data_IF_271555404437
#
_entry.id   IF_271555404437
#
_cell.length_a   1.000
_cell.length_b   1.000
_cell.length_c   1.000
_cell.angle_alpha   90.00
_cell.angle_beta   90.00
_cell.angle_gamma   90.00
#
_symmetry.space_group_name_H-M   'P 1'
#
loop_
_entity.id
_entity.type
_entity.pdbx_description
1 polymer ?
#
# COMPACT_ATOMS: atom_id res chain seq x y z
N UNK A 1 100.71 75.11 20.20
CA UNK A 1 99.67 73.81 20.35
C UNK A 1 98.50 74.07 20.29
N UNK A 2 97.91 75.43 20.36
CA UNK A 2 96.40 75.89 20.72
C UNK A 2 95.69 76.35 19.37
N UNK A 3 95.86 76.62 18.35
CA UNK A 3 95.34 76.62 16.93
C UNK A 3 94.90 75.26 16.58
N UNK A 4 95.23 74.26 17.04
CA UNK A 4 94.94 73.03 16.26
C UNK A 4 93.70 72.65 17.26
N UNK A 5 93.10 72.62 18.21
CA UNK A 5 92.74 72.37 18.89
C UNK A 5 91.19 73.51 18.94
N UNK A 6 90.60 74.62 18.65
CA UNK A 6 89.71 75.54 18.41
C UNK A 6 89.08 75.05 16.89
N UNK A 7 90.42 74.71 15.71
CA UNK A 7 89.75 73.84 14.89
C UNK A 7 89.24 72.96 14.79
N UNK A 8 89.90 71.36 15.37
CA UNK A 8 89.02 70.00 15.81
C UNK A 8 88.16 70.54 16.96
N UNK A 9 87.69 71.50 17.72
CA UNK A 9 85.93 71.85 18.17
C UNK A 9 85.53 72.45 17.71
N UNK A 10 85.65 73.33 15.97
CA UNK A 10 84.71 73.53 15.20
C UNK A 10 84.08 72.51 14.44
N UNK A 11 85.22 72.16 13.76
CA UNK A 11 84.93 70.97 12.77
C UNK A 11 84.37 69.61 13.44
N UNK A 12 84.86 69.56 14.45
CA UNK A 12 83.86 68.48 15.67
C UNK A 12 82.65 68.42 16.14
N UNK A 13 81.91 69.87 15.75
CA UNK A 13 80.63 70.19 16.66
C UNK A 13 79.82 70.29 15.09
N UNK A 14 80.67 70.85 13.65
CA UNK A 14 79.94 70.72 12.54
C UNK A 14 79.67 69.43 12.07
N UNK A 15 80.60 68.73 12.52
CA UNK A 15 80.22 67.09 12.67
C UNK A 15 79.30 65.98 13.10
N UNK A 16 79.71 66.88 14.22
CA UNK A 16 78.14 66.24 15.53
C UNK A 16 76.87 66.63 14.98
N UNK A 17 76.54 68.23 14.64
CA UNK A 17 75.68 68.96 13.78
C UNK A 17 74.94 67.94 12.49
N UNK A 18 75.88 67.29 11.75
CA UNK A 18 75.51 66.36 11.11
C UNK A 18 74.89 65.42 11.61
N UNK A 19 75.83 64.75 11.65
CA UNK A 19 75.64 63.22 12.77
C UNK A 19 73.64 63.49 13.88
N UNK A 20 73.72 64.41 14.45
CA UNK A 20 72.51 64.62 14.66
C UNK A 20 71.28 65.04 13.76
N UNK A 21 71.44 65.82 12.90
CA UNK A 21 70.69 65.64 11.67
C UNK A 21 70.26 64.33 10.79
N UNK A 22 71.76 63.72 10.47
CA UNK A 22 71.81 62.34 10.02
C UNK A 22 70.60 61.25 10.95
N UNK A 23 70.38 61.37 12.32
CA UNK A 23 69.74 60.31 13.16
C UNK A 23 68.74 61.21 13.18
N UNK A 24 68.39 61.99 13.16
CA UNK A 24 66.98 62.87 13.38
C UNK A 24 65.93 62.27 11.93
N UNK A 25 66.79 62.07 10.80
CA UNK A 25 66.39 61.98 9.58
C UNK A 25 66.13 60.15 9.50
N UNK A 26 67.02 59.72 10.50
CA UNK A 26 66.94 58.28 9.92
C UNK A 26 65.94 57.56 11.07
N UNK A 27 65.61 58.82 12.29
CA UNK A 27 64.38 57.85 13.12
C UNK A 27 63.11 58.93 12.76
N UNK A 28 63.16 59.33 11.35
CA UNK A 28 61.74 59.88 11.09
C UNK A 28 61.52 59.65 10.13
N UNK A 29 62.45 58.23 9.52
CA UNK A 29 62.55 57.66 8.17
C UNK A 29 62.10 56.34 8.96
N UNK A 30 62.38 55.75 10.19
CA UNK A 30 62.09 54.59 10.66
C UNK A 30 60.53 55.09 11.39
N UNK A 31 60.22 55.81 11.99
CA UNK A 31 58.77 56.65 12.08
C UNK A 31 58.03 56.42 10.97
N UNK A 32 58.26 56.86 9.57
CA UNK A 32 57.39 56.51 9.05
C UNK A 32 57.20 54.77 8.37
N UNK A 33 58.32 54.36 8.38
CA UNK A 33 58.21 52.98 8.00
C UNK A 33 57.19 51.81 8.83
N UNK A 34 57.36 52.44 10.75
CA UNK A 34 56.22 52.14 11.01
C UNK A 34 54.58 52.67 10.79
N UNK A 35 54.65 53.23 10.61
CA UNK A 35 53.25 53.84 10.41
C UNK A 35 52.93 53.15 9.19
N UNK A 36 53.57 52.80 8.44
CA UNK A 36 53.45 52.33 6.69
C UNK A 36 52.90 51.03 7.21
N UNK A 37 54.19 50.19 8.09
CA UNK A 37 53.93 49.04 8.32
C UNK A 37 52.44 48.56 8.91
N UNK A 38 51.82 49.89 10.01
CA UNK A 38 50.56 49.61 10.61
C UNK A 38 49.76 49.73 9.84
N UNK A 39 49.28 50.70 8.87
CA UNK A 39 48.61 50.73 7.75
C UNK A 39 48.41 49.54 6.82
N UNK A 40 49.56 49.02 6.45
CA UNK A 40 49.19 47.93 5.65
C UNK A 40 48.97 46.62 7.06
N UNK A 41 49.25 46.56 7.54
CA UNK A 41 48.50 45.64 8.75
C UNK A 41 47.10 45.97 8.85
N UNK A 42 46.63 47.04 9.37
CA UNK A 42 44.80 47.38 9.25
C UNK A 42 43.92 47.21 7.97
N UNK A 43 45.28 47.31 6.84
CA UNK A 43 44.22 47.42 5.44
C UNK A 43 44.07 45.25 5.31
N UNK A 44 44.68 45.17 5.69
CA UNK A 44 45.10 43.22 5.44
C UNK A 44 44.06 42.54 6.43
N UNK A 45 44.08 43.30 7.29
CA UNK A 45 43.05 42.45 8.35
C UNK A 45 41.54 42.91 8.45
N UNK A 46 41.48 44.51 7.85
CA UNK A 46 40.34 44.55 7.16
C UNK A 46 39.78 44.10 5.91
N UNK A 47 40.70 43.74 5.50
CA UNK A 47 40.40 42.79 4.06
C UNK A 47 40.10 41.35 4.46
N UNK A 48 41.01 40.62 5.47
CA UNK A 48 40.48 39.58 5.75
C UNK A 48 39.15 39.61 6.56
N UNK A 49 38.72 40.35 7.44
CA UNK A 49 37.45 40.45 8.06
C UNK A 49 36.60 40.46 6.87
N UNK A 50 36.80 41.66 5.86
CA UNK A 50 35.62 41.33 4.79
C UNK A 50 35.30 39.79 4.20
N UNK A 51 36.59 39.25 3.65
CA UNK A 51 36.23 37.96 3.31
C UNK A 51 35.87 36.94 4.12
N UNK A 52 36.26 37.05 5.00
CA UNK A 52 35.16 36.25 6.34
C UNK A 52 33.96 36.84 6.43
N UNK A 53 33.76 37.82 6.27
CA UNK A 53 32.31 38.36 6.05
C UNK A 53 31.54 37.87 5.00
N UNK A 54 32.16 37.50 4.08
CA UNK A 54 31.87 37.42 2.63
C UNK A 54 31.03 36.07 3.06
N UNK A 55 32.37 35.11 3.07
CA UNK A 55 32.10 33.67 3.07
C UNK A 55 31.39 32.66 4.28
N UNK A 56 30.88 33.82 5.52
CA UNK A 56 30.16 33.63 6.41
C UNK A 56 28.64 33.99 5.79
N UNK A 57 28.29 35.21 4.89
CA UNK A 57 27.12 35.76 4.54
C UNK A 57 27.05 34.01 3.33
N UNK A 58 27.94 33.82 1.98
CA UNK A 58 27.67 32.91 1.53
C UNK A 58 27.11 31.30 2.26
N UNK A 59 27.96 31.16 3.36
CA UNK A 59 27.55 29.97 4.56
C UNK A 59 26.06 29.97 4.81
N UNK A 60 26.07 31.10 5.31
CA UNK A 60 24.38 31.56 5.65
C UNK A 60 23.17 31.45 4.37
N UNK A 61 23.96 31.85 3.29
CA UNK A 61 22.69 31.78 2.21
C UNK A 61 22.39 29.75 1.91
N UNK A 62 23.96 28.97 1.50
CA UNK A 62 23.71 27.78 1.19
C UNK A 62 22.85 27.00 3.00
N UNK A 63 23.10 27.32 3.84
CA UNK A 63 22.39 26.72 5.17
C UNK A 63 20.83 26.96 4.59
N UNK A 64 20.67 28.25 4.49
CA UNK A 64 18.95 28.52 4.38
C UNK A 64 18.27 27.99 2.86
N UNK A 65 19.34 27.46 1.68
CA UNK A 65 19.31 26.96 0.84
C UNK A 65 18.42 25.19 1.17
N UNK A 66 19.54 24.61 2.06
CA UNK A 66 19.78 23.52 1.88
C UNK A 66 18.45 23.07 2.97
N UNK A 67 18.02 23.93 4.10
CA UNK A 67 17.07 23.93 5.15
C UNK A 67 15.46 24.15 4.31
N UNK A 68 15.87 25.07 3.35
CA UNK A 68 14.19 25.29 2.33
C UNK A 68 14.29 23.88 1.84
N UNK A 69 15.30 23.57 0.84
CA UNK A 69 15.11 22.42 0.27
C UNK A 69 14.76 20.73 1.33
N UNK A 70 14.68 20.87 2.44
CA UNK A 70 14.52 19.48 3.57
C UNK A 70 13.24 20.22 4.01
N UNK A 71 13.06 21.40 3.74
CA UNK A 71 11.27 21.70 4.63
C UNK A 71 10.27 21.36 3.21
N UNK A 72 10.60 21.51 1.94
CA UNK A 72 9.84 20.97 0.77
C UNK A 72 10.24 19.40 0.78
N UNK A 73 11.07 18.60 1.05
CA UNK A 73 10.86 17.33 0.99
C UNK A 73 10.17 17.03 1.89
N UNK A 74 10.10 17.05 3.28
CA UNK A 74 9.16 16.71 4.32
C UNK A 74 7.96 17.01 3.71
N UNK A 75 7.41 18.08 3.63
CA UNK A 75 6.46 18.61 2.78
C UNK A 75 5.47 17.67 1.46
N UNK A 76 6.36 17.79 0.43
CA UNK A 76 5.98 16.45 -0.22
C UNK A 76 5.95 15.31 0.35
N UNK A 77 6.87 14.96 1.06
CA UNK A 77 6.93 13.71 1.80
C UNK A 77 5.53 13.37 2.71
N UNK A 78 4.89 14.10 3.44
CA UNK A 78 4.05 14.23 4.00
C UNK A 78 2.29 14.64 3.42
N UNK A 79 2.69 14.96 2.30
CA UNK A 79 1.64 15.00 1.10
C UNK A 79 1.35 13.67 0.43
N UNK A 80 2.75 12.60 0.01
CA UNK A 80 2.74 11.69 -0.40
C UNK A 80 2.13 10.40 1.00
N UNK A 81 2.82 10.64 1.84
CA UNK A 81 2.23 10.09 3.53
C UNK A 81 0.68 10.29 3.46
N UNK A 82 0.32 11.39 3.43
CA UNK A 82 -1.41 11.79 3.47
C UNK A 82 -2.36 11.14 2.20
N UNK A 83 -1.69 11.13 1.06
CA UNK A 83 -2.25 10.46 -0.20
C UNK A 83 -2.50 9.02 0.18
N UNK A 84 -1.19 8.41 0.30
CA UNK A 84 -0.95 6.88 0.55
C UNK A 84 -2.00 6.68 1.55
N UNK A 85 -2.18 7.25 2.68
CA UNK A 85 -2.86 7.09 3.77
C UNK A 85 -4.47 7.30 3.38
N UNK A 86 -4.67 8.13 2.15
CA UNK A 86 -6.17 8.46 1.96
C UNK A 86 -6.58 6.91 0.68
N UNK A 87 -5.17 6.67 -0.04
CA UNK A 87 -6.18 5.67 -0.70
C UNK A 87 -5.88 4.39 -0.47
N UNK A 88 -4.78 4.04 0.47
CA UNK A 88 -4.70 2.86 1.35
C UNK A 88 -5.84 2.07 1.94
N UNK A 89 -6.78 0.87 1.45
CA UNK A 89 -8.04 0.70 1.72
C UNK A 89 -7.08 -0.10 3.17
N UNK A 90 -6.10 -0.40 3.79
CA UNK A 90 -6.36 -1.01 5.01
C UNK A 90 -5.94 -0.38 6.15
N UNK A 91 -6.39 -0.95 7.23
CA UNK A 91 -6.47 -0.03 8.39
C UNK A 91 -4.91 -0.37 9.29
N UNK A 92 -4.62 0.74 9.61
CA UNK A 92 -2.92 0.56 10.23
C UNK A 92 -2.83 0.16 11.35
N UNK A 93 -4.03 -0.23 12.14
CA UNK A 93 -3.78 -1.11 13.31
C UNK A 93 -3.70 -2.59 13.04
N UNK A 94 -4.42 -2.87 11.56
CA UNK A 94 -3.97 -4.65 11.17
C UNK A 94 -2.76 -5.04 11.02
N UNK A 95 -1.92 -3.27 10.26
CA UNK A 95 -0.29 -3.85 9.53
C UNK A 95 0.41 -5.44 10.67
N UNK A 96 -0.10 -4.83 11.97
CA UNK A 96 0.80 -6.19 12.66
C UNK A 96 0.04 -7.65 12.50
N UNK A 97 -0.65 -7.76 12.28
CA UNK A 97 -1.77 -8.95 12.23
C UNK A 97 -1.66 -9.48 10.61
N UNK A 98 -1.08 -8.34 9.02
CA UNK A 98 -1.20 -8.95 8.24
C UNK A 98 0.56 -9.70 8.62
N UNK A 99 1.43 -9.03 9.14
CA UNK A 99 2.77 -9.60 8.96
C UNK A 99 2.84 -10.41 10.03
N UNK A 100 2.18 -11.09 11.01
CA UNK A 100 2.37 -12.23 11.73
C UNK A 100 1.22 -12.90 10.69
N UNK A 101 0.84 -12.99 10.06
CA UNK A 101 -0.26 -13.42 9.14
C UNK A 101 1.13 -14.58 7.88
N UNK A 102 1.97 -13.26 7.35
CA UNK A 102 2.46 -13.83 6.53
C UNK A 102 4.26 -14.62 6.79
N UNK A 103 4.23 -14.14 8.36
CA UNK A 103 5.23 -14.96 8.66
C UNK A 103 4.78 -16.46 9.45
N UNK A 104 3.61 -16.48 10.11
CA UNK A 104 2.86 -18.41 10.12
C UNK A 104 2.80 -18.81 9.08
N UNK A 105 1.96 -18.22 7.73
CA UNK A 105 1.84 -18.72 6.51
C UNK A 105 3.04 -19.36 5.77
N UNK A 106 4.80 -18.47 6.10
CA UNK A 106 5.78 -18.94 5.54
C UNK A 106 6.30 -19.74 6.35
N UNK A 107 5.88 -20.02 7.64
CA UNK A 107 6.54 -21.16 8.49
C UNK A 107 5.76 -22.35 8.36
N UNK A 108 4.44 -22.39 7.88
CA UNK A 108 3.91 -23.53 7.49
C UNK A 108 4.29 -23.73 6.09
N UNK A 109 5.10 -23.03 5.48
CA UNK A 109 5.38 -23.71 3.91
C UNK A 109 4.20 -23.71 2.72
N UNK A 110 3.20 -22.30 3.19
CA UNK A 110 1.22 -22.98 2.30
C UNK A 110 1.05 -24.42 2.01
N UNK A 111 1.18 -25.03 3.43
CA UNK A 111 0.53 -25.99 3.26
C UNK A 111 -0.94 -26.05 3.07
N UNK A 112 -1.72 -27.38 3.55
CA UNK A 112 -3.09 -27.41 3.19
C UNK A 112 -3.52 -26.82 4.50
N UNK A 113 -3.40 -26.61 5.56
CA UNK A 113 -3.87 -25.98 6.53
C UNK A 113 -3.72 -24.36 6.59
N UNK A 114 -3.15 -23.47 5.34
CA UNK A 114 -3.15 -22.28 4.89
C UNK A 114 -4.78 -21.83 4.26
N UNK A 115 -5.61 -20.98 5.39
CA UNK A 115 -6.31 -20.67 4.83
C UNK A 115 -6.54 -19.71 3.65
N UNK A 116 -7.70 -19.71 2.61
CA UNK A 116 -7.84 -18.39 1.77
C UNK A 116 -8.38 -17.49 2.75
N UNK A 117 -7.68 -16.04 2.88
CA UNK A 117 -7.96 -15.05 2.99
C UNK A 117 -9.31 -14.44 2.02
N UNK A 118 -10.20 -13.88 2.73
CA UNK A 118 -11.53 -13.28 1.71
C UNK A 118 -11.23 -11.92 2.84
N UNK A 119 -11.17 -10.62 1.43
CA UNK A 119 -11.47 -8.99 1.75
C UNK A 119 -12.41 -8.97 1.22
N UNK A 120 -13.66 -8.12 1.83
CA UNK A 120 -15.13 -7.46 0.80
C UNK A 120 -14.58 -6.23 1.13
N UNK A 121 -14.48 -5.29 0.32
CA UNK A 121 -14.05 -3.98 0.41
C UNK A 121 -15.42 -3.39 0.58
N UNK A 122 -15.45 -1.92 1.59
CA UNK A 122 -16.62 -1.22 1.76
C UNK A 122 -16.95 -0.17 0.25
N UNK A 123 -18.00 -0.23 0.10
CA UNK A 123 -18.40 0.57 -1.02
C UNK A 123 -19.07 1.92 -0.80
N UNK A 124 -18.93 2.66 -1.18
CA UNK A 124 -19.01 4.51 -0.87
C UNK A 124 -20.75 5.05 -0.84
N UNK A 125 -21.52 4.44 0.09
CA UNK A 125 -22.73 4.44 0.02
C UNK A 125 -23.19 4.39 1.74
N UNK A 126 -23.51 5.35 1.93
CA UNK A 126 -23.46 5.41 3.61
C UNK A 126 -25.13 4.73 4.60
N UNK A 127 -25.10 3.47 4.04
CA UNK A 127 -26.28 3.13 5.15
C UNK A 127 -25.93 1.42 4.81
N UNK A 128 -24.78 0.58 4.54
CA UNK A 128 -24.67 -0.45 5.16
C UNK A 128 -23.77 -1.08 5.96
N UNK A 129 -24.65 -1.43 7.11
CA UNK A 129 -23.40 -2.48 8.15
C UNK A 129 -22.91 -3.67 7.96
N UNK A 130 -21.33 -3.09 8.00
CA UNK A 130 -20.84 -4.10 7.24
C UNK A 130 -20.29 -4.76 8.52
N UNK A 131 -20.47 -4.75 9.57
CA UNK A 131 -20.20 -5.27 10.59
C UNK A 131 -21.64 -7.15 10.89
N UNK A 132 -22.89 -6.28 10.31
CA UNK A 132 -23.73 -7.32 10.12
C UNK A 132 -23.52 -8.42 9.28
N UNK A 133 -23.03 -7.87 7.88
CA UNK A 133 -22.72 -8.31 6.80
C UNK A 133 -21.26 -9.79 7.63
N UNK A 134 -20.05 -8.84 7.96
CA UNK A 134 -18.86 -9.94 8.42
C UNK A 134 -19.39 -10.94 9.24
N UNK A 135 -20.35 -10.33 10.07
CA UNK A 135 -20.85 -11.72 11.48
C UNK A 135 -21.77 -12.61 10.49
N UNK A 136 -22.67 -12.64 9.77
CA UNK A 136 -23.06 -13.73 8.89
C UNK A 136 -21.69 -14.26 8.46
N UNK A 137 -21.64 -13.36 7.58
CA UNK A 137 -19.86 -14.43 6.73
C UNK A 137 -18.88 -15.11 7.56
N UNK A 138 -18.67 -14.31 9.10
CA UNK A 138 -18.07 -15.59 10.21
C UNK A 138 -18.67 -16.94 10.65
N UNK A 139 -20.17 -16.45 10.67
CA UNK A 139 -20.90 -18.15 10.79
C UNK A 139 -20.28 -19.06 10.05
N UNK A 140 -20.84 -18.37 8.32
CA UNK A 140 -20.45 -18.86 6.91
C UNK A 140 -19.05 -20.09 6.97
N UNK A 141 -18.34 -18.53 7.60
CA UNK A 141 -16.44 -19.73 7.58
C UNK A 141 -16.58 -20.60 8.61
N UNK A 142 -17.16 -20.77 9.57
CA UNK A 142 -17.02 -22.13 10.38
C UNK A 142 -17.64 -23.82 9.82
N UNK A 143 -18.61 -23.36 8.25
CA UNK A 143 -19.19 -24.54 7.78
C UNK A 143 -18.38 -24.72 6.50
N UNK A 144 -17.92 -23.56 5.97
CA UNK A 144 -17.26 -23.54 4.54
C UNK A 144 -15.79 -24.65 4.80
N UNK A 145 -14.95 -23.73 6.33
CA UNK A 145 -13.64 -24.05 6.21
C UNK A 145 -12.81 -23.94 5.66
N UNK A 146 -11.40 -23.60 5.77
CA UNK A 146 -10.57 -23.37 5.32
C UNK A 146 -10.34 -22.24 4.28
N UNK A 147 -11.49 -21.18 5.07
CA UNK A 147 -11.54 -19.91 4.49
C UNK A 147 -11.29 -18.45 5.97
N UNK A 148 -10.76 -17.54 5.73
CA UNK A 148 -11.05 -16.89 6.97
C UNK A 148 -11.35 -15.45 5.81
N UNK A 149 -12.59 -14.94 6.81
CA UNK A 149 -13.11 -13.41 6.53
C UNK A 149 -12.36 -12.26 6.86
N UNK A 150 -11.80 -11.53 7.04
CA UNK A 150 -10.71 -10.43 7.16
C UNK A 150 -11.15 -9.16 6.99
N UNK A 151 -11.64 -8.78 8.28
CA UNK A 151 -11.78 -6.86 8.62
C UNK A 151 -10.46 -5.96 7.97
N UNK A 152 -9.93 -6.38 7.65
CA UNK A 152 -8.52 -5.38 7.68
C UNK A 152 -8.90 -3.80 6.54
N UNK A 153 -9.77 -4.08 5.77
CA UNK A 153 -10.06 -2.76 4.86
C UNK A 153 -11.51 -2.53 5.49
N UNK A 154 -11.42 -1.08 6.02
CA UNK A 154 -12.58 -0.53 6.32
C UNK A 154 -13.22 0.90 5.34
N UNK A 155 -12.49 1.20 4.62
CA UNK A 155 -12.79 2.81 3.54
C UNK A 155 -13.25 2.18 2.46
N UNK A 156 -14.15 3.03 2.13
CA UNK A 156 -14.85 2.88 0.96
C UNK A 156 -14.34 3.20 -0.66
N UNK A 157 -13.43 2.00 -0.79
CA UNK A 157 -12.42 2.06 -2.03
C UNK A 157 -12.64 1.42 -2.56
N UNK A 158 -13.86 0.69 -3.28
CA UNK A 158 -14.16 -0.61 -3.49
C UNK A 158 -14.01 -0.32 -5.48
N UNK A 159 -12.65 -0.59 -5.87
CA UNK A 159 -11.90 -0.20 -7.08
C UNK A 159 -10.62 -1.35 -7.29
N UNK A 160 -10.87 -1.42 -8.54
CA UNK A 160 -9.72 -1.93 -8.98
C UNK A 160 -8.10 -1.64 -8.74
N UNK A 161 -8.30 -0.39 -8.77
CA UNK A 161 -6.71 0.06 -7.82
C UNK A 161 -6.74 -0.46 -6.14
N UNK A 162 -7.78 -0.15 -5.69
CA UNK A 162 -7.20 -0.85 -4.34
C UNK A 162 -7.11 -2.40 -4.32
N UNK A 163 -7.65 -3.31 -5.39
CA UNK A 163 -6.97 -4.80 -5.17
C UNK A 163 -5.85 -4.47 -5.65
N UNK A 164 -5.04 -4.09 -6.50
CA UNK A 164 -3.90 -3.78 -6.81
C UNK A 164 -3.04 -3.74 -5.78
N UNK A 165 -3.11 -2.09 -5.15
CA UNK A 165 -2.63 -1.82 -3.51
C UNK A 165 -2.76 -2.93 -3.01
N UNK A 166 -3.82 -3.78 -2.50
CA UNK A 166 -3.79 -4.46 -1.54
C UNK A 166 -2.76 -5.92 -2.09
N UNK A 167 -2.51 -6.07 -3.41
CA UNK A 167 -1.79 -7.41 -3.60
C UNK A 167 -0.28 -6.67 -3.18
N UNK A 168 -0.02 -5.63 -3.95
CA UNK A 168 1.26 -5.00 -3.76
C UNK A 168 1.75 -5.23 -1.58
N UNK A 169 0.73 -4.96 -0.88
CA UNK A 169 0.96 -5.44 0.31
C UNK A 169 0.70 -7.02 0.97
N UNK A 170 0.02 -7.54 0.43
CA UNK A 170 -0.13 -8.97 0.89
C UNK A 170 -0.04 -10.49 -0.29
N UNK A 171 1.17 -9.90 -0.94
CA UNK A 171 1.47 -10.80 -2.22
C UNK A 171 2.08 -12.22 -1.34
N UNK A 172 2.49 -11.91 -0.43
CA UNK A 172 2.94 -13.47 0.46
C UNK A 172 1.64 -14.06 0.95
N UNK A 173 0.54 -13.35 0.86
CA UNK A 173 -0.53 -14.31 1.76
C UNK A 173 -1.91 -14.82 1.15
N UNK A 174 -1.89 -15.89 1.26
CA UNK A 174 -3.32 -16.10 -0.58
C UNK A 174 -4.69 -15.28 -0.09
N UNK A 175 -5.13 -14.36 -1.20
CA UNK A 175 -6.22 -14.04 -0.74
C UNK A 175 -7.14 -13.52 -1.75
N UNK A 176 -8.24 -14.04 -1.44
CA UNK A 176 -9.46 -13.56 -2.74
C UNK A 176 -10.18 -11.80 -2.21
N UNK A 177 -10.25 -10.93 -2.55
CA UNK A 177 -10.68 -9.84 -2.84
C UNK A 177 -11.92 -9.82 -3.61
N UNK A 178 -13.04 -9.40 -2.85
CA UNK A 178 -14.53 -9.15 -3.48
C UNK A 178 -14.66 -7.73 -3.63
N UNK A 179 -15.11 -7.05 -4.29
CA UNK A 179 -15.32 -5.74 -4.76
C UNK A 179 -16.50 -5.24 -5.42
N UNK A 180 -17.50 -4.52 -4.20
CA UNK A 180 -18.92 -4.14 -5.22
C UNK A 180 -18.59 -2.56 -4.86
N UNK A 181 -18.90 -2.26 -6.13
CA UNK A 181 -18.81 -0.85 -6.70
C UNK A 181 -20.40 -0.42 -7.47
N UNK A 182 -20.85 1.11 -6.75
CA UNK A 182 -22.05 1.31 -7.49
C UNK A 182 -21.61 1.99 -9.01
N UNK A 183 -22.50 1.42 -10.15
CA UNK A 183 -22.32 2.51 -10.79
C UNK A 183 -23.79 2.12 -11.60
N UNK A 184 -24.48 3.42 -12.22
CA UNK A 184 -25.71 3.60 -12.88
C UNK A 184 -26.91 2.68 -12.21
N UNK A 185 -27.25 2.66 -11.13
CA UNK A 185 -28.27 2.10 -10.44
C UNK A 185 -27.81 0.50 -10.45
N UNK A 186 -26.89 0.15 -10.38
CA UNK A 186 -26.39 -1.23 -10.15
C UNK A 186 -25.12 -1.49 -9.32
N UNK A 187 -25.24 -2.50 -8.49
CA UNK A 187 -24.08 -3.32 -7.93
C UNK A 187 -23.17 -4.16 -8.59
N UNK A 188 -22.09 -3.51 -9.61
CA UNK A 188 -20.88 -4.42 -9.98
C UNK A 188 -20.15 -4.99 -8.98
N UNK A 189 -19.56 -6.32 -9.33
CA UNK A 189 -19.34 -7.12 -8.38
C UNK A 189 -17.76 -7.33 -9.18
N UNK A 190 -16.69 -6.83 -8.83
CA UNK A 190 -15.07 -7.52 -9.02
C UNK A 190 -14.67 -8.34 -8.09
N UNK A 191 -14.12 -9.08 -8.48
CA UNK A 191 -13.07 -10.16 -7.79
C UNK A 191 -12.02 -10.02 -8.53
N UNK A 192 -10.94 -10.73 -7.44
CA UNK A 192 -9.69 -10.82 -7.66
C UNK A 192 -8.77 -11.83 -6.54
N UNK A 193 -8.16 -13.11 -7.00
CA UNK A 193 -7.84 -14.11 -6.38
C UNK A 193 -6.20 -13.73 -6.69
N UNK A 194 -5.62 -14.09 -5.65
CA UNK A 194 -3.73 -14.80 -5.71
C UNK A 194 -3.48 -15.29 -4.74
N UNK A 195 -2.26 -16.35 -5.32
CA UNK A 195 -1.58 -17.60 -4.53
C UNK A 195 -1.05 -16.63 -3.73
N UNK A 196 0.23 -17.09 -2.99
CA UNK A 196 0.91 -16.54 -2.07
C UNK A 196 2.47 -16.92 -3.49
N UNK A 197 3.29 -16.17 -3.29
CA UNK A 197 4.79 -16.03 -3.73
C UNK A 197 4.15 -16.46 -5.49
N UNK A 198 2.96 -16.07 -6.13
CA UNK A 198 2.85 -15.49 -7.93
C UNK A 198 3.19 -14.40 -7.82
N UNK A 199 4.43 -14.87 -9.51
CA UNK A 199 4.87 -13.74 -10.14
C UNK A 199 3.63 -13.17 -10.74
N UNK A 200 2.74 -13.51 -11.38
CA UNK A 200 1.54 -13.11 -12.05
C UNK A 200 0.80 -12.10 -11.17
N UNK A 201 0.58 -10.65 -11.74
CA UNK A 201 -0.22 -9.83 -11.74
C UNK A 201 -1.39 -10.19 -11.26
N UNK A 202 -2.39 -10.11 -10.21
CA UNK A 202 -3.79 -10.42 -10.24
C UNK A 202 -4.31 -10.26 -11.02
N UNK A 203 -5.17 -11.35 -11.89
CA UNK A 203 -6.21 -10.70 -12.47
C UNK A 203 -7.39 -9.39 -11.93
N UNK A 204 -8.05 -8.81 -12.26
CA UNK A 204 -9.29 -8.37 -11.79
C UNK A 204 -10.34 -8.97 -13.10
N UNK A 205 -11.26 -9.55 -12.28
CA UNK A 205 -12.45 -10.47 -12.73
C UNK A 205 -13.61 -9.72 -12.76
N UNK A 206 -14.54 -9.22 -13.58
CA UNK A 206 -15.68 -8.37 -13.37
C UNK A 206 -16.62 -9.67 -13.27
N UNK A 207 -17.53 -9.95 -12.42
CA UNK A 207 -18.15 -10.98 -12.54
C UNK A 207 -19.71 -10.86 -13.04
N UNK A 208 -20.77 -10.14 -12.51
CA UNK A 208 -22.09 -9.98 -12.63
C UNK A 208 -22.35 -8.60 -11.98
N UNK A 209 -23.61 -8.26 -12.35
CA UNK A 209 -24.24 -6.62 -11.63
C UNK A 209 -25.45 -7.04 -11.63
N UNK A 210 -25.78 -6.39 -9.89
CA UNK A 210 -27.26 -6.64 -9.50
C UNK A 210 -28.20 -5.41 -9.39
N UNK A 211 -29.52 -5.57 -10.01
CA UNK A 211 -29.41 -4.28 -9.86
C UNK A 211 -29.90 -3.13 -8.31
N UNK A 212 -29.55 -2.19 -8.46
CA UNK A 212 -29.64 -1.22 -6.76
C UNK A 212 -30.93 -0.10 -6.86
N UNK A 213 -31.40 0.03 -6.20
CA UNK A 213 -32.45 0.87 -6.55
C UNK A 213 -32.22 2.53 -6.74
N UNK A 214 -31.85 3.28 -7.51
CA UNK A 214 -31.59 4.91 -7.69
C UNK A 214 -31.65 5.75 -5.99
N UNK A 215 -32.96 5.11 -5.41
CA UNK A 215 -33.66 5.62 -4.15
C UNK A 215 -32.46 5.45 -2.90
N UNK A 216 -31.24 4.20 -3.48
CA UNK A 216 -30.42 4.27 -2.34
C UNK A 216 -29.26 5.00 -2.29
N UNK A 217 -28.42 5.29 -3.66
CA UNK A 217 -27.56 5.94 -4.10
C UNK A 217 -28.11 8.07 -3.89
N UNK A 218 -28.97 8.20 -3.49
CA UNK A 218 -29.38 9.35 -2.94
C UNK A 218 -29.26 9.57 -1.75
N UNK A 219 -28.49 10.93 -1.74
CA UNK A 219 -27.81 11.45 0.05
C UNK A 219 -29.18 12.16 0.52
N UNK A 220 -30.31 12.47 -0.13
CA UNK A 220 -31.74 13.09 0.49
C UNK A 220 -32.71 12.65 0.99
N UNK A 221 -32.77 11.15 0.16
CA UNK A 221 -33.66 9.91 0.80
C UNK A 221 -33.61 8.66 1.35
N UNK A 222 -34.32 8.54 2.90
CA UNK A 222 -34.32 7.58 3.40
C UNK A 222 -34.62 6.30 3.13
N UNK A 223 -33.60 5.81 2.30
CA UNK A 223 -33.81 4.20 2.07
C UNK A 223 -34.36 3.44 3.41
N UNK A 224 -35.62 2.52 3.05
CA UNK A 224 -35.79 1.91 4.37
C UNK A 224 -35.37 1.03 5.24
N UNK A 225 -35.11 0.65 6.49
CA UNK A 225 -34.49 -0.02 7.10
C UNK A 225 -34.70 -1.55 6.18
N UNK A 226 -35.98 -2.05 5.43
CA UNK A 226 -36.02 -3.42 5.48
C UNK A 226 -35.08 -3.61 3.78
N UNK A 227 -35.03 -2.04 3.45
CA UNK A 227 -34.92 -2.22 2.25
C UNK A 227 -32.43 -2.46 1.93
N UNK A 228 -32.49 -2.09 3.26
CA UNK A 228 -30.85 -1.44 3.31
C UNK A 228 -30.42 -3.27 3.80
N UNK A 229 -31.29 -3.83 4.50
CA UNK A 229 -31.17 -5.36 5.13
C UNK A 229 -31.34 -6.04 4.11
N UNK A 230 -31.80 -6.09 3.17
CA UNK A 230 -32.58 -6.28 1.75
C UNK A 230 -31.15 -6.86 1.07
N UNK A 231 -30.34 -5.24 0.85
CA UNK A 231 -29.34 -5.23 0.02
C UNK A 231 -28.06 -5.79 1.13
N UNK A 232 -27.75 -6.02 1.68
CA UNK A 232 -27.26 -6.51 2.87
C UNK A 232 -27.05 -8.52 2.90
N UNK A 233 -28.25 -8.64 2.76
CA UNK A 233 -28.22 -10.36 2.83
C UNK A 233 -27.83 -10.66 1.61
N UNK A 234 -28.33 -9.59 0.42
CA UNK A 234 -27.63 -10.13 -1.33
C UNK A 234 -26.22 -9.55 -1.15
N UNK A 235 -25.63 -8.66 -0.88
CA UNK A 235 -23.76 -8.78 -0.58
C UNK A 235 -23.61 -9.63 0.19
N UNK A 236 -24.36 -10.23 1.09
CA UNK A 236 -23.97 -11.47 2.12
C UNK A 236 -24.16 -13.09 1.27
N UNK A 237 -25.16 -13.35 0.45
CA UNK A 237 -25.06 -14.43 0.09
C UNK A 237 -23.89 -14.46 -1.57
N UNK A 238 -23.97 -13.33 -2.03
CA UNK A 238 -22.68 -12.96 -2.82
C UNK A 238 -21.43 -13.25 -2.95
N UNK A 239 -20.95 -12.65 -1.49
CA UNK A 239 -19.86 -12.72 -1.20
C UNK A 239 -19.69 -14.41 -0.18
N UNK A 240 -20.42 -14.82 -0.21
CA UNK A 240 -20.48 -16.47 0.24
C UNK A 240 -20.54 -17.34 -0.84
N UNK A 241 -21.10 -17.10 -1.88
CA UNK A 241 -21.37 -18.39 -3.19
C UNK A 241 -19.55 -18.12 -3.47
N UNK A 242 -19.08 -16.73 -4.01
CA UNK A 242 -17.75 -16.25 -4.61
C UNK A 242 -16.71 -17.02 -3.61
N UNK A 243 -17.02 -16.78 -2.48
CA UNK A 243 -16.13 -17.17 -1.93
C UNK A 243 -15.86 -18.81 -1.76
N UNK A 244 -16.98 -19.48 -1.52
CA UNK A 244 -16.89 -20.91 -1.58
C UNK A 244 -16.69 -21.54 -3.05
N UNK A 245 -16.80 -20.77 -4.35
CA UNK A 245 -16.16 -20.98 -5.53
C UNK A 245 -14.83 -20.83 -5.45
N UNK A 246 -14.16 -20.01 -5.19
CA UNK A 246 -12.70 -19.87 -4.92
C UNK A 246 -11.75 -20.35 -3.96
N UNK A 247 -12.51 -20.77 -2.72
CA UNK A 247 -11.93 -21.63 -1.67
C UNK A 247 -11.67 -22.99 -2.37
N UNK A 248 -13.14 -23.64 -3.28
CA UNK A 248 -13.11 -24.67 -3.59
C UNK A 248 -12.25 -25.00 -4.81
N UNK A 249 -11.87 -23.99 -5.62
CA UNK A 249 -10.91 -24.13 -6.58
C UNK A 249 -9.88 -24.04 -5.97
N UNK A 250 -9.61 -22.78 -5.26
CA UNK A 250 -7.89 -22.94 -4.73
C UNK A 250 -7.66 -24.04 -3.96
N UNK A 251 -8.35 -24.61 -2.99
CA UNK A 251 -7.74 -25.52 -2.29
C UNK A 251 -7.85 -26.90 -2.84
N UNK A 252 -8.56 -27.18 -4.00
CA UNK A 252 -8.92 -28.27 -4.90
C UNK A 252 -7.36 -28.62 -5.91
N UNK A 253 -6.93 -26.91 -6.55
CA UNK A 253 -6.16 -27.20 -7.46
C UNK A 253 -4.72 -26.88 -6.68
N UNK A 254 -4.70 -25.89 -5.53
CA UNK A 254 -3.48 -26.35 -5.01
C UNK A 254 -3.18 -26.97 -3.86
N UNK A 255 -3.88 -27.62 -3.04
CA UNK A 255 -3.92 -28.39 -2.08
C UNK A 255 -4.51 -29.82 -2.00
N UNK A 256 -5.09 -30.38 -2.93
CA UNK A 256 -5.63 -31.91 -3.68
C UNK A 256 -6.91 -31.71 -2.40
N UNK A 257 -7.84 -30.43 -2.21
CA UNK A 257 -9.00 -30.70 -1.10
C UNK A 257 -10.10 -30.65 -1.98
N UNK A 258 -10.83 -31.27 -1.43
CA UNK A 258 -12.69 -31.55 -1.38
C UNK A 258 -13.19 -30.50 -1.48
N UNK A 259 -13.93 -30.08 -2.43
CA UNK A 259 -15.33 -29.07 -2.32
C UNK A 259 -15.94 -29.05 -1.53
N UNK A 260 -16.42 -28.08 -0.70
CA UNK A 260 -17.46 -27.98 0.13
C UNK A 260 -18.67 -26.94 0.01
N UNK A 261 -18.38 -26.36 -0.66
CA UNK A 261 -20.06 -25.76 -1.26
C UNK A 261 -21.04 -26.50 -1.57
N UNK A 262 -20.71 -27.49 -2.07
CA UNK A 262 -22.24 -28.53 -2.40
C UNK A 262 -22.29 -29.06 -1.31
N UNK A 263 -22.04 -29.31 0.03
CA UNK A 263 -22.59 -30.00 1.12
C UNK A 263 -22.90 -28.69 1.75
N UNK A 264 -22.16 -27.23 1.65
CA UNK A 264 -22.69 -26.15 2.52
C UNK A 264 -24.41 -25.76 1.90
N UNK A 265 -24.70 -26.02 0.81
CA UNK A 265 -25.59 -25.59 0.38
C UNK A 265 -27.09 -26.55 0.50
N UNK A 266 -26.26 -27.62 0.83
CA UNK A 266 -27.17 -28.72 1.03
C UNK A 266 -27.92 -29.01 2.72
N UNK A 267 -26.90 -28.23 3.31
CA UNK A 267 -27.06 -28.35 4.69
C UNK A 267 -28.13 -27.03 4.93
N UNK A 268 -27.88 -26.17 4.40
CA UNK A 268 -28.24 -24.58 4.36
C UNK A 268 -29.47 -24.30 3.33
N UNK A 269 -30.73 -24.79 3.77
CA UNK A 269 -31.83 -25.06 2.47
C UNK A 269 -32.21 -23.12 2.39
N UNK A 270 -31.94 -22.21 3.36
CA UNK A 270 -32.78 -20.95 3.11
C UNK A 270 -31.51 -20.41 2.04
N UNK A 271 -30.43 -20.41 2.64
CA UNK A 271 -29.06 -19.99 1.18
C UNK A 271 -29.48 -20.43 -0.21
N UNK A 272 -29.84 -22.14 -0.05
CA UNK A 272 -29.90 -22.48 -1.34
C UNK A 272 -31.19 -21.75 -2.32
N UNK A 273 -32.23 -21.78 -1.08
CA UNK A 273 -33.62 -21.15 -1.94
C UNK A 273 -33.36 -20.13 -2.04
N UNK A 274 -32.90 -19.06 -1.57
CA UNK A 274 -32.08 -17.45 -2.32
C UNK A 274 -31.37 -17.42 -3.03
N UNK A 275 -30.19 -18.64 -3.70
CA UNK A 275 -29.50 -18.07 -4.33
C UNK A 275 -30.72 -19.05 -5.50
N UNK A 276 -31.45 -20.08 -5.60
CA UNK A 276 -32.11 -20.45 -6.70
C UNK A 276 -33.38 -19.07 -7.31
N UNK A 277 -33.02 -18.25 -6.27
CA UNK A 277 -34.62 -17.38 -6.97
C UNK A 277 -33.64 -16.40 -8.27
N UNK A 278 -35.04 -16.13 -8.97
CA UNK A 278 -35.12 -15.51 -10.26
C UNK A 278 -33.91 -14.08 -10.46
N UNK A 279 -34.34 -13.57 -9.11
CA UNK A 279 -33.23 -12.31 -8.70
C UNK A 279 -31.68 -12.79 -9.14
N UNK A 280 -31.42 -13.96 -8.47
CA UNK A 280 -30.08 -14.65 -8.50
C UNK A 280 -29.28 -15.46 -9.17
N UNK A 281 -30.32 -15.30 -10.77
CA UNK A 281 -30.13 -16.40 -11.78
C UNK A 281 -28.69 -15.96 -12.19
N UNK A 282 -28.10 -14.56 -12.39
CA UNK A 282 -26.55 -14.48 -12.66
C UNK A 282 -25.60 -15.05 -11.83
N UNK A 283 -25.54 -14.89 -10.20
CA UNK A 283 -25.16 -15.05 -9.58
C UNK A 283 -25.00 -17.30 -9.77
N UNK A 284 -26.07 -17.59 -9.83
CA UNK A 284 -26.45 -19.52 -9.67
C UNK A 284 -25.39 -20.01 -11.11
N UNK A 285 -25.98 -19.09 -12.43
CA UNK A 285 -25.03 -19.28 -13.45
C UNK A 285 -23.45 -19.10 -13.60
N UNK A 286 -22.91 -18.27 -12.62
CA UNK A 286 -21.66 -18.05 -12.29
C UNK A 286 -21.25 -19.19 -11.66
N UNK A 287 -21.68 -19.68 -10.32
CA UNK A 287 -21.65 -20.84 -9.56
C UNK A 287 -21.11 -22.06 -10.59
N UNK A 288 -22.87 -22.02 -11.47
CA UNK A 288 -22.42 -23.69 -12.22
C UNK A 288 -21.19 -23.34 -13.35
N UNK A 289 -21.60 -21.91 -13.63
CA UNK A 289 -19.77 -22.69 -14.64
C UNK A 289 -18.43 -22.50 -14.08
N UNK A 290 -18.12 -21.38 -12.64
CA UNK A 290 -16.94 -21.91 -12.00
C UNK A 290 -16.98 -23.21 -12.03
N UNK A 291 -17.63 -24.06 -11.39
CA UNK A 291 -17.32 -25.88 -11.26
C UNK A 291 -17.08 -26.21 -12.70
N UNK A 292 -18.10 -26.19 -13.56
CA UNK A 292 -17.72 -26.46 -15.16
C UNK A 292 -16.47 -26.47 -15.56
N UNK A 293 -16.08 -24.98 -15.39
CA UNK A 293 -14.52 -24.60 -16.04
C UNK A 293 -13.56 -25.46 -15.32
N UNK A 294 -13.93 -25.71 -13.64
CA UNK A 294 -12.47 -26.11 -13.05
C UNK A 294 -12.36 -27.98 -13.77
N UNK A 295 -13.65 -28.10 -13.61
CA UNK A 295 -14.18 -29.90 -14.37
C UNK A 295 -13.26 -30.05 -15.53
N UNK A 296 -13.59 -29.20 -16.20
CA UNK A 296 -13.10 -28.89 -17.87
C UNK A 296 -11.48 -29.06 -17.78
N UNK A 297 -10.68 -27.92 -16.90
CA UNK A 297 -9.27 -27.95 -16.67
C UNK A 297 -8.68 -29.08 -16.60
N UNK A 298 -9.46 -29.92 -15.26
CA UNK A 298 -8.66 -31.14 -14.91
C UNK A 298 -8.84 -31.68 -15.98
N UNK A 299 -10.03 -32.14 -16.65
CA UNK A 299 -10.20 -33.33 -17.57
C UNK A 299 -9.21 -33.16 -18.90
N UNK A 300 -8.96 -31.76 -19.10
CA UNK A 300 -7.74 -31.81 -20.14
C UNK A 300 -6.36 -31.77 -19.95
N UNK A 301 -6.11 -32.33 -18.86
CA UNK A 301 -4.39 -32.25 -18.39
C UNK A 301 -3.94 -30.58 -18.56
N UNK A 302 -4.66 -29.92 -18.61
CA UNK A 302 -4.00 -28.43 -19.07
C UNK A 302 -3.49 -27.49 -17.19
N UNK A 303 -3.48 -28.22 -16.66
CA UNK A 303 -3.43 -27.85 -15.37
C UNK A 303 -1.88 -27.87 -15.19
N UNK A 304 -1.14 -26.50 -14.93
CA UNK A 304 -0.12 -26.24 -15.08
C UNK A 304 0.93 -26.30 -13.90
N UNK A 305 0.14 -27.44 -12.88
CA UNK A 305 0.59 -28.18 -11.56
C UNK A 305 1.99 -28.62 -12.12
N UNK A 306 3.23 -28.81 -12.48
CA UNK A 306 4.58 -29.43 -11.44
C UNK A 306 4.58 -29.55 -10.37
N UNK A 307 3.84 -29.40 -9.75
CA UNK A 307 3.68 -30.17 -8.90
C UNK A 307 2.70 -31.36 -8.43
N UNK A 308 1.70 -31.76 -9.24
CA UNK A 308 0.95 -32.95 -9.07
C UNK A 308 1.10 -34.10 -10.06
N UNK A 309 0.98 -35.38 -9.95
CA UNK A 309 1.05 -36.43 -10.85
C UNK A 309 -0.46 -36.18 -11.50
N UNK A 310 0.18 -36.86 -12.49
CA UNK A 310 -1.68 -37.70 -12.99
C UNK A 310 -2.11 -38.27 -12.78
N UNK A 311 -1.94 -38.97 -12.17
CA UNK A 311 -3.13 -39.85 -11.10
C UNK A 311 -3.27 -39.16 -9.74
N UNK A 312 -2.94 -37.86 -9.14
CA UNK A 312 -3.69 -36.91 -8.71
C UNK A 312 -4.14 -36.31 -9.49
N UNK A 313 -4.39 -35.89 -10.53
CA UNK A 313 -4.68 -34.96 -11.41
C UNK A 313 -6.05 -36.01 -11.65
N UNK A 314 -6.12 -36.84 -12.56
CA UNK A 314 -7.51 -37.59 -12.58
C UNK A 314 -8.57 -37.81 -11.01
N UNK A 315 -7.73 -38.35 -9.99
CA UNK A 315 -8.60 -38.42 -8.92
C UNK A 315 -9.15 -37.14 -8.31
N UNK A 316 -8.76 -35.64 -8.43
CA UNK A 316 -9.11 -34.31 -8.26
C UNK A 316 -10.20 -34.06 -9.59
N UNK A 317 -9.90 -34.38 -10.91
CA UNK A 317 -11.18 -34.56 -11.76
C UNK A 317 -12.47 -35.51 -11.19
N UNK A 318 -12.24 -36.42 -10.48
CA UNK A 318 -13.36 -37.35 -10.49
C UNK A 318 -14.40 -36.10 -9.26
N UNK A 319 -13.24 -35.58 -8.15
CA UNK A 319 -13.72 -34.93 -7.03
C UNK A 319 -15.05 -33.27 -7.39
N UNK A 320 -14.21 -32.80 -8.73
CA UNK A 320 -14.82 -31.61 -9.13
C UNK A 320 -15.92 -32.16 -9.64
N UNK A 321 -16.03 -33.23 -10.63
CA UNK A 321 -16.98 -33.42 -11.41
C UNK A 321 -18.14 -34.28 -10.39
N UNK A 322 -17.96 -34.88 -9.12
CA UNK A 322 -18.81 -35.04 -8.45
C UNK A 322 -19.54 -34.02 -7.49
N UNK A 323 -18.76 -32.95 -7.56
CA UNK A 323 -19.25 -31.31 -6.83
C UNK A 323 -19.97 -30.54 -7.97
N UNK A 324 -19.76 -30.68 -8.95
CA UNK A 324 -20.52 -30.25 -10.36
C UNK A 324 -21.41 -30.71 -10.66
N UNK A 325 -22.10 -32.34 -10.55
CA UNK A 325 -23.03 -32.81 -10.60
C UNK A 325 -23.76 -32.87 -8.90
N UNK A 326 -23.69 -32.87 -8.30
CA UNK A 326 -24.06 -32.48 -6.99
C UNK A 326 -24.83 -30.88 -6.89
N UNK A 327 -24.40 -30.04 -7.82
CA UNK A 327 -24.93 -28.65 -7.42
C UNK A 327 -25.73 -28.50 -8.71
N UNK A 328 -25.60 -28.82 -9.88
CA UNK A 328 -26.48 -29.27 -10.45
C UNK A 328 -27.76 -29.82 -10.20
N UNK A 329 -27.45 -30.66 -9.71
CA UNK A 329 -28.83 -31.43 -9.03
C UNK A 329 -29.32 -30.56 -7.75
N UNK A 330 -28.73 -30.17 -6.79
CA UNK A 330 -29.36 -29.09 -5.80
C UNK A 330 -30.15 -28.03 -6.61
N UNK A 331 -29.70 -27.37 -7.96
CA UNK A 331 -29.68 -26.28 -8.27
C UNK A 331 -31.56 -26.50 -8.74
N UNK A 332 -31.59 -27.59 -9.62
CA UNK A 332 -32.51 -28.00 -10.68
C UNK A 332 -33.55 -28.69 -9.72
N UNK A 333 -33.12 -29.58 -8.36
CA UNK A 333 -34.12 -30.22 -7.79
C UNK A 333 -35.26 -28.66 -7.04
N UNK A 334 -34.81 -27.45 -6.52
CA UNK A 334 -35.11 -26.36 -6.38
C UNK A 334 -36.12 -25.49 -6.79
N UNK A 335 -35.57 -25.98 -8.22
CA UNK A 335 -36.85 -24.94 -9.37
C UNK A 335 -38.32 -25.93 -9.60
N UNK A 336 -38.10 -27.21 -9.14
CA UNK A 336 -39.56 -28.19 -9.49
C UNK A 336 -40.03 -28.22 -8.00
N UNK A 337 -39.80 -27.55 -6.92
CA UNK A 337 -40.57 -28.07 -5.57
C UNK A 337 -41.24 -26.78 -5.20
#
# INVERSE_FOLDING_TARGET
>A
MLISSTLQSVFGYDRRKEQDKQADIAQQHQLELRKAKEEFQDELEAQKVADMRAKMAVARKYRAEERFEQTVLQHKTEELRTYFMKCLPIKQKVISQLLDAAKSYKALGYNSDCPLNVVLLHTKQAALDYNDICNELDKTQMQLGNLVYRRWCDKDVAHNSAILNLHAIMSNIPTLVISPFFQGGSIHFTASMWEAQSEAMPMIRPLFSIPCPTEYLAPQQKFTVEGKKAIQDHITLISTIVSGCARDSYMLMTQGRTPTLPNYLKNNPNVLKSLVNEDNKELCSFMLNEYKTMNDLLEKSDCPSHLLTKEEIKQLAIEAGKASKELQCLTHKSLEA
#
